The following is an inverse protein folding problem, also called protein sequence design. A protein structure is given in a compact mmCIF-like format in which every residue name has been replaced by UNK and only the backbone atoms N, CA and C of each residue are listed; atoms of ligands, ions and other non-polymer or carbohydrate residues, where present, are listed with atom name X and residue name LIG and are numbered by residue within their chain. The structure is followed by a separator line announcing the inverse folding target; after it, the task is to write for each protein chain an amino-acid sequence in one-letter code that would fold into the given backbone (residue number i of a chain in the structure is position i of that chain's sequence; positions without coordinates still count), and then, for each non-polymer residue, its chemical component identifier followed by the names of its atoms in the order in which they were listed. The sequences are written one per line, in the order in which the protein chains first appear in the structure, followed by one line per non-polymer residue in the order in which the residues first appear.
data_IF_390263219164
#
_entry.id   IF_390263219164
#
_cell.length_a   1.000
_cell.length_b   1.000
_cell.length_c   1.000
_cell.angle_alpha   90.00
_cell.angle_beta   90.00
_cell.angle_gamma   90.00
#
_symmetry.space_group_name_H-M   'P 1'
#
loop_
_entity.id
_entity.type
_entity.pdbx_description
1 polymer ?
#
# COMPACT_ATOMS: atom_id res chain seq x y z
N UNK A 1 -5.40 -0.86 0.28
CA UNK A 1 -5.69 -0.54 1.60
C UNK A 1 -4.47 0.78 1.46
N UNK A 2 -3.36 1.04 0.52
CA UNK A 2 -2.63 2.10 -0.07
C UNK A 2 -3.12 3.40 -0.61
N UNK A 3 -3.97 3.41 -0.91
CA UNK A 3 -5.57 4.19 -1.55
C UNK A 3 -5.48 5.22 -0.11
N UNK A 4 -6.62 4.57 0.68
CA UNK A 4 -7.17 5.16 1.83
C UNK A 4 -5.75 5.18 3.12
N UNK A 5 -4.62 5.17 3.12
CA UNK A 5 -3.47 5.34 3.89
C UNK A 5 -3.24 6.73 3.08
N UNK A 6 -3.19 6.89 2.27
CA UNK A 6 -2.56 8.07 1.37
C UNK A 6 -4.09 9.08 1.57
N UNK A 7 -4.89 8.25 1.08
CA UNK A 7 -6.07 9.65 1.75
C UNK A 7 -6.37 10.12 2.79
N UNK A 8 -6.03 9.48 3.99
CA UNK A 8 -6.20 9.95 5.58
C UNK A 8 -5.40 10.44 5.54
N UNK A 9 -3.86 10.73 5.26
CA UNK A 9 -3.03 11.43 5.18
C UNK A 9 -3.12 13.17 4.53
N UNK A 10 -3.89 12.73 3.58
CA UNK A 10 -4.11 14.12 2.91
C UNK A 10 -5.46 14.46 3.69
N UNK A 11 -5.92 14.06 4.66
CA UNK A 11 -6.90 14.70 5.15
C UNK A 11 -6.71 15.00 6.78
N UNK A 12 -5.35 14.65 6.95
CA UNK A 12 -4.74 15.44 8.20
C UNK A 12 -4.88 14.08 8.93
N UNK A 13 -4.64 12.92 9.30
CA UNK A 13 -4.32 11.58 10.05
C UNK A 13 -5.77 11.33 10.80
N UNK A 14 -7.18 11.61 10.04
CA UNK A 14 -8.42 11.34 11.02
C UNK A 14 -8.54 9.89 11.65
N UNK A 15 -8.50 8.88 10.84
CA UNK A 15 -9.13 7.52 10.65
C UNK A 15 -8.41 6.90 11.11
N UNK A 16 -6.59 6.90 10.65
CA UNK A 16 -5.97 5.55 11.35
C UNK A 16 -5.15 6.63 12.20
N UNK A 17 -4.69 5.83 13.28
CA UNK A 17 -3.85 5.84 14.31
C UNK A 17 -2.45 6.40 13.96
N UNK A 18 -1.72 7.08 14.51
CA UNK A 18 -0.74 7.99 14.07
C UNK A 18 0.39 8.08 15.20
N UNK A 19 2.11 8.02 14.64
CA UNK A 19 2.68 8.23 15.61
C UNK A 19 3.69 8.63 15.52
N UNK A 20 3.77 9.45 14.31
CA UNK A 20 4.65 10.36 13.33
C UNK A 20 3.57 11.15 11.97
N UNK A 21 4.03 12.38 11.90
CA UNK A 21 2.84 12.94 10.97
C UNK A 21 2.93 12.95 9.45
N UNK A 22 4.42 11.63 9.00
CA UNK A 22 4.24 11.39 8.03
C UNK A 22 3.80 9.94 7.75
N UNK A 23 3.17 9.30 9.01
CA UNK A 23 3.21 7.73 9.21
C UNK A 23 2.06 6.98 7.95
N UNK A 24 1.05 7.84 7.90
CA UNK A 24 0.01 7.16 6.89
C UNK A 24 0.74 7.26 5.27
N UNK A 25 2.04 8.26 4.80
CA UNK A 25 2.46 7.93 3.97
C UNK A 25 3.38 7.34 3.66
N UNK A 26 3.91 6.49 5.01
CA UNK A 26 4.92 5.63 4.93
C UNK A 26 4.40 4.30 4.75
N UNK A 27 2.90 4.18 5.45
CA UNK A 27 2.35 2.79 5.01
C UNK A 27 1.34 3.17 2.89
N UNK A 28 1.33 4.18 3.72
CA UNK A 28 0.89 4.67 1.49
C UNK A 28 2.16 3.72 0.17
N UNK A 29 3.22 4.33 0.93
CA UNK A 29 4.81 3.79 -0.13
C UNK A 29 4.49 2.83 -0.36
N UNK A 30 5.01 2.09 1.26
CA UNK A 30 4.66 0.37 1.13
C UNK A 30 3.76 -0.61 0.65
N UNK A 31 2.83 0.15 0.50
CA UNK A 31 1.20 -0.89 -0.35
C UNK A 31 1.48 -0.52 -2.18
N UNK A 32 1.63 0.38 -2.48
CA UNK A 32 2.08 0.86 -3.52
C UNK A 32 3.46 0.05 -4.17
N UNK A 33 4.66 -0.06 -3.27
CA UNK A 33 5.74 -0.64 -3.51
C UNK A 33 5.35 -2.39 -4.05
N UNK A 34 4.69 -2.72 -2.89
CA UNK A 34 4.18 -3.72 -3.19
C UNK A 34 3.03 -4.18 -4.62
N UNK A 35 2.03 -3.54 -5.02
CA UNK A 35 1.49 -3.72 -6.19
C UNK A 35 2.30 -3.71 -7.42
N UNK A 36 3.20 -2.52 -7.30
CA UNK A 36 4.00 -2.86 -8.33
C UNK A 36 5.20 -4.00 -8.82
N UNK A 37 5.09 -4.64 -7.58
CA UNK A 37 6.28 -6.11 -7.65
C UNK A 37 5.58 -7.13 -7.86
N UNK A 38 4.10 -6.97 -7.25
CA UNK A 38 2.95 -7.81 -7.86
C UNK A 38 2.48 -7.94 -9.15
N UNK A 39 2.96 -6.95 -10.06
CA UNK A 39 2.63 -6.36 -11.69
C UNK A 39 3.95 -7.02 -12.12
N UNK A 40 5.19 -6.56 -11.97
CA UNK A 40 6.33 -7.54 -12.38
C UNK A 40 6.17 -8.83 -12.12
N UNK A 41 5.71 -9.18 -10.91
CA UNK A 41 5.57 -10.79 -10.81
C UNK A 41 4.79 -11.55 -11.34
N UNK A 42 3.53 -10.91 -12.16
CA UNK A 42 1.94 -11.34 -12.36
C UNK A 42 2.20 -13.08 -13.15
N UNK A 43 2.52 -13.38 -14.16
CA UNK A 43 2.80 -14.09 -14.16
C UNK A 43 3.19 -15.06 -13.56
N UNK A 44 4.18 -15.11 -13.39
CA UNK A 44 5.32 -16.06 -11.93
C UNK A 44 4.00 -16.47 -10.59
N UNK A 45 3.14 -15.54 -10.30
CA UNK A 45 2.11 -15.76 -9.26
C UNK A 45 0.87 -15.86 -10.63
N UNK A 46 0.08 -16.24 -11.91
CA UNK A 46 -0.63 -16.87 -12.33
C UNK A 46 -0.29 -18.38 -12.24
N UNK A 47 0.78 -18.59 -12.45
CA UNK A 47 1.29 -20.33 -12.68
C UNK A 47 1.61 -20.60 -11.48
N UNK A 48 1.77 -20.03 -10.23
CA UNK A 48 1.82 -20.43 -8.71
C UNK A 48 0.13 -20.66 -8.82
N UNK A 49 -1.24 -20.51 -8.89
CA UNK A 49 -2.07 -20.69 -8.69
C UNK A 49 -2.91 -21.62 -9.51
N UNK A 50 -2.75 -21.72 -10.68
CA UNK A 50 -2.64 -22.41 -11.51
C UNK A 50 -2.10 -24.35 -11.47
N UNK A 51 -1.06 -24.20 -10.74
CA UNK A 51 -0.45 -25.61 -10.06
C UNK A 51 -1.03 -26.22 -9.17
#
# INVERSE_FOLDING_TARGET
CGMRFLTDYLLGDTYFKTDYPEHNLVRSRTQFKLVSEMEKMWSEMEQIVKA
#
